data_IF_457381147177
#
_entry.id   IF_457381147177
#
_cell.length_a   1.000
_cell.length_b   1.000
_cell.length_c   1.000
_cell.angle_alpha   90.00
_cell.angle_beta   90.00
_cell.angle_gamma   90.00
#
_symmetry.space_group_name_H-M   'P 1'
#
loop_
_entity.id
_entity.type
_entity.pdbx_description
1 polymer ?
#
# COMPACT_ATOMS: atom_id res chain seq x y z
N UNK A 1 -5.13 7.72 -7.47
CA UNK A 1 -4.35 6.63 -7.36
C UNK A 1 -5.54 5.55 -6.91
N UNK A 2 -6.57 5.81 -6.12
CA UNK A 2 -7.29 5.15 -5.54
C UNK A 2 -8.37 4.71 -6.66
N UNK A 3 -8.63 5.04 -7.75
CA UNK A 3 -9.29 4.30 -8.92
C UNK A 3 -8.27 3.87 -9.73
N UNK A 4 -6.40 3.76 -9.91
CA UNK A 4 -6.24 2.82 -10.12
C UNK A 4 -6.13 1.90 -9.68
N UNK A 5 -6.28 1.67 -8.22
CA UNK A 5 -5.72 0.76 -7.55
C UNK A 5 -6.90 -0.02 -7.80
N UNK A 6 -8.54 0.37 -7.69
CA UNK A 6 -9.48 -0.33 -7.73
C UNK A 6 -9.37 -1.17 -8.57
N UNK A 7 -9.21 -0.50 -10.32
CA UNK A 7 -9.41 -0.90 -11.33
C UNK A 7 -8.37 -2.33 -11.54
N UNK A 8 -7.14 -2.15 -11.10
CA UNK A 8 -6.63 -2.87 -11.03
C UNK A 8 -6.61 -4.28 -10.43
N UNK A 9 -6.83 -4.20 -9.15
CA UNK A 9 -7.73 -4.92 -8.26
C UNK A 9 -8.72 -5.84 -9.06
N UNK A 10 -9.86 -4.96 -9.61
CA UNK A 10 -11.16 -5.47 -10.23
C UNK A 10 -12.13 -6.36 -8.97
N UNK A 11 -12.12 -5.30 -7.86
CA UNK A 11 -12.86 -6.83 -7.31
C UNK A 11 -14.20 -6.43 -7.96
N UNK A 12 -15.09 -8.00 -6.85
CA UNK A 12 -16.19 -8.44 -7.55
C UNK A 12 -17.16 -8.29 -6.54
N UNK A 13 -18.52 -8.23 -6.18
CA UNK A 13 -19.01 -8.47 -5.02
C UNK A 13 -18.93 -10.14 -4.54
N UNK A 14 -18.55 -11.00 -4.93
CA UNK A 14 -18.44 -12.13 -4.15
C UNK A 14 -16.60 -12.73 -3.72
N UNK A 15 -16.28 -11.60 -3.66
CA UNK A 15 -14.76 -11.51 -3.45
C UNK A 15 -14.58 -11.43 -2.16
N UNK A 16 -13.89 -11.60 -1.48
CA UNK A 16 -12.76 -10.98 0.17
C UNK A 16 -12.11 -10.63 -0.01
N UNK A 17 -11.59 -9.38 0.42
CA UNK A 17 -10.32 -8.46 -0.07
C UNK A 17 -9.95 -8.29 1.24
N UNK A 18 -8.31 -8.66 1.16
CA UNK A 18 -7.54 -8.06 2.60
C UNK A 18 -6.59 -6.80 1.77
N UNK A 19 -7.13 -5.58 2.44
CA UNK A 19 -6.26 -4.15 2.43
C UNK A 19 -5.44 -3.79 3.84
N UNK A 20 -4.52 -4.41 3.65
CA UNK A 20 -3.16 -4.01 4.19
C UNK A 20 -2.49 -2.44 4.49
N UNK A 21 -2.07 -2.48 5.75
CA UNK A 21 -1.55 -0.48 6.24
C UNK A 21 -3.06 -0.03 5.66
N UNK A 22 -3.49 -0.60 6.15
CA UNK A 22 -5.14 0.13 5.62
C UNK A 22 -5.38 1.60 6.03
N UNK A 23 -4.79 1.81 7.47
CA UNK A 23 -5.25 2.88 8.36
C UNK A 23 -6.16 3.60 8.57
N UNK A 24 -6.74 4.23 8.07
CA UNK A 24 -8.29 4.49 8.46
C UNK A 24 -9.10 4.26 7.54
N UNK A 25 -8.79 3.18 6.68
CA UNK A 25 -9.77 2.33 6.14
C UNK A 25 -9.80 3.44 4.53
N UNK A 26 -9.75 4.52 3.86
CA UNK A 26 -9.48 5.28 2.68
C UNK A 26 -9.76 4.32 1.80
N UNK A 27 -9.67 3.29 1.65
CA UNK A 27 -9.01 2.36 0.41
C UNK A 27 -10.07 1.13 0.54
N UNK A 28 -10.05 0.92 2.05
CA UNK A 28 -11.03 -0.32 1.98
C UNK A 28 -12.37 0.33 1.72
N UNK A 29 -12.83 1.07 2.19
CA UNK A 29 -13.88 1.79 1.67
C UNK A 29 -14.27 1.98 0.38
N UNK A 30 -13.41 2.76 -0.57
CA UNK A 30 -13.36 2.76 -2.17
C UNK A 30 -13.84 0.98 -2.59
N UNK A 31 -12.95 0.43 -2.25
CA UNK A 31 -12.93 -1.19 -2.52
C UNK A 31 -14.53 -1.35 -2.41
N UNK A 32 -14.90 -1.43 -0.82
CA UNK A 32 -16.32 -2.01 -0.45
C UNK A 32 -17.69 -1.65 -1.55
N UNK A 33 -17.27 -0.32 -2.13
CA UNK A 33 -18.40 -0.27 -2.91
C UNK A 33 -18.94 -0.81 -4.24
N UNK A 34 -17.71 -1.51 -4.30
CA UNK A 34 -17.91 -2.53 -5.86
C UNK A 34 -18.67 -3.98 -4.94
N UNK A 35 -19.07 -3.78 -3.74
CA UNK A 35 -19.97 -5.01 -3.40
C UNK A 35 -19.57 -5.97 -2.66
N UNK A 36 -17.96 -5.92 -2.68
CA UNK A 36 -16.92 -7.00 -2.09
C UNK A 36 -16.37 -6.95 -0.15
N UNK A 37 -16.33 -8.00 -0.03
CA UNK A 37 -16.10 -8.00 1.47
C UNK A 37 -15.34 -7.69 1.94
N UNK A 38 -14.33 -6.54 2.43
CA UNK A 38 -13.47 -6.02 2.64
C UNK A 38 -12.91 -5.86 3.89
N UNK A 39 -11.77 -6.82 4.53
CA UNK A 39 -11.00 -6.79 6.01
C UNK A 39 -9.93 -5.87 5.72
N UNK A 40 -9.70 -4.83 6.19
CA UNK A 40 -8.99 -3.84 6.82
C UNK A 40 -8.10 -4.37 7.78
N UNK A 41 -6.52 -4.29 7.65
CA UNK A 41 -5.85 -4.80 8.35
C UNK A 41 -4.60 -3.89 8.63
N UNK A 42 -4.48 -3.00 9.36
CA UNK A 42 -2.95 -2.15 10.07
C UNK A 42 -2.60 -2.55 10.97
N UNK A 43 -1.46 -2.51 11.24
CA UNK A 43 -0.81 -2.43 12.82
C UNK A 43 -0.72 -1.93 13.52
N UNK A 44 -1.53 -0.30 13.28
CA UNK A 44 -1.35 0.79 14.67
C UNK A 44 -2.98 0.61 14.66
N UNK A 45 -3.00 -0.26 16.66
CA UNK A 45 -4.56 -0.10 17.27
C UNK A 45 -5.02 1.79 16.71
N UNK A 46 -4.50 2.45 16.87
CA UNK A 46 -5.31 4.11 16.57
C UNK A 46 -5.94 4.22 15.54
N UNK A 47 -4.92 3.63 14.31
CA UNK A 47 -5.37 3.85 13.03
C UNK A 47 -6.89 3.07 13.03
N UNK A 48 -7.00 1.71 13.30
CA UNK A 48 -8.05 1.04 13.08
C UNK A 48 -9.17 1.83 14.27
N UNK A 49 -9.16 1.98 15.56
CA UNK A 49 -9.96 2.41 16.33
C UNK A 49 -10.91 4.02 15.47
N UNK A 50 -9.82 4.94 14.90
CA UNK A 50 -10.25 5.63 13.88
C UNK A 50 -10.88 4.94 12.76
N UNK A 51 -10.90 4.34 12.09
CA UNK A 51 -11.40 3.91 11.32
C UNK A 51 -12.58 3.17 10.96
N UNK A 52 -12.50 2.22 12.34
CA UNK A 52 -13.83 1.80 12.65
C UNK A 52 -15.09 2.69 13.32
N UNK A 53 -14.73 3.77 13.72
CA UNK A 53 -15.96 5.01 13.95
C UNK A 53 -16.02 5.68 12.58
N UNK A 54 -14.98 6.37 11.78
CA UNK A 54 -15.39 6.23 10.18
C UNK A 54 -16.65 5.31 9.21
N UNK A 55 -16.17 4.32 9.52
CA UNK A 55 -16.38 3.16 8.30
C UNK A 55 -17.03 2.11 9.08
N UNK A 56 -18.17 1.95 9.74
CA UNK A 56 -18.63 0.95 10.75
C UNK A 56 -18.53 -0.25 10.27
N UNK A 57 -19.05 -0.61 8.49
CA UNK A 57 -19.44 -1.76 7.98
C UNK A 57 -18.35 -2.01 7.15
N UNK A 58 -16.77 -1.92 7.69
CA UNK A 58 -15.45 -2.61 7.25
C UNK A 58 -15.32 -2.71 8.65
N UNK A 59 -15.16 -4.43 8.23
CA UNK A 59 -14.08 -5.44 9.32
C UNK A 59 -12.54 -4.58 9.76
N UNK A 60 -12.16 -4.57 10.63
CA UNK A 60 -10.73 -3.60 11.04
C UNK A 60 -10.44 -4.49 12.45
N UNK A 61 -9.00 -5.40 11.60
CA UNK A 61 -8.40 -6.27 12.29
C UNK A 61 -6.70 -5.54 12.43
N UNK A 62 -6.22 -5.78 13.62
CA UNK A 62 -5.04 -5.63 14.16
C UNK A 62 -4.16 -6.16 13.68
N UNK A 63 -3.10 -6.39 13.12
CA UNK A 63 -2.19 -7.31 12.43
C UNK A 63 -0.72 -6.84 11.79
N UNK A 64 0.38 -8.06 11.46
CA UNK A 64 1.89 -7.08 11.29
C UNK A 64 1.39 -8.15 10.10
N UNK A 65 1.84 -6.87 8.84
CA UNK A 65 2.09 -7.33 7.39
C UNK A 65 3.08 -8.73 7.50
N UNK A 66 4.11 -8.94 8.45
CA UNK A 66 4.67 -10.14 8.35
C UNK A 66 4.29 -11.20 8.71
N UNK A 67 3.39 -10.87 9.67
CA UNK A 67 2.40 -12.51 10.35
C UNK A 67 1.33 -12.15 10.77
N UNK A 68 0.40 -12.35 9.59
CA UNK A 68 -0.67 -12.08 8.95
C UNK A 68 -1.50 -13.02 10.52
N UNK A 69 -2.66 -12.63 11.04
CA UNK A 69 -3.42 -13.17 11.77
C UNK A 69 -4.75 -14.19 11.06
N UNK A 70 -4.45 -14.61 9.79
CA UNK A 70 -5.74 -15.18 8.91
C UNK A 70 -5.28 -16.89 8.45
N UNK A 71 -6.12 -17.61 8.14
CA UNK A 71 -5.59 -18.36 7.65
C UNK A 71 -5.25 -18.48 6.30
N UNK A 72 -4.40 -19.73 5.36
CA UNK A 72 -4.11 -19.88 4.51
C UNK A 72 -5.42 -19.39 3.35
N UNK A 73 -5.23 -19.34 2.33
CA UNK A 73 -5.67 -19.11 1.33
C UNK A 73 -7.27 -18.78 1.41
N UNK A 74 -7.55 -17.90 2.30
CA UNK A 74 -8.77 -16.76 2.98
C UNK A 74 -9.28 -15.83 2.25
N UNK A 75 -8.53 -15.25 1.02
CA UNK A 75 -8.77 -14.42 0.48
C UNK A 75 -9.05 -14.51 -1.03
N UNK A 76 -9.73 -13.64 -1.52
CA UNK A 76 -9.58 -14.02 -2.94
C UNK A 76 -8.64 -12.39 -3.60
N UNK A 77 -8.02 -11.80 -3.11
CA UNK A 77 -7.25 -10.45 -3.45
C UNK A 77 -6.66 -9.86 -1.75
N UNK A 78 -5.98 -9.48 -2.15
CA UNK A 78 -5.06 -8.60 -1.42
C UNK A 78 -4.32 -7.27 -2.11
N UNK A 79 -4.60 -6.13 -1.38
CA UNK A 79 -3.81 -4.68 -1.53
C UNK A 79 -3.18 -4.15 -0.35
N UNK A 80 -2.02 -2.98 -0.90
CA UNK A 80 -1.49 -2.64 0.39
C UNK A 80 -1.11 -1.31 -0.89
N UNK A 81 -1.65 -0.34 -0.07
CA UNK A 81 -1.27 1.47 -0.20
C UNK A 81 -0.07 1.64 0.50
N UNK A 82 0.74 2.42 0.28
CA UNK A 82 1.68 3.23 0.49
C UNK A 82 2.31 2.52 2.10
N UNK A 83 2.39 1.51 2.31
CA UNK A 83 2.34 0.75 3.26
C UNK A 83 3.53 -0.50 3.16
N UNK A 84 4.25 -0.45 2.24
CA UNK A 84 4.94 -1.72 1.81
C UNK A 84 6.44 -1.03 1.97
N UNK A 85 6.85 -0.26 1.91
CA UNK A 85 8.16 0.48 2.19
C UNK A 85 8.77 0.63 3.67
N UNK A 86 7.40 0.66 4.19
CA UNK A 86 7.71 0.53 5.95
C UNK A 86 7.80 -0.32 6.40
N UNK A 87 7.30 -2.08 5.94
CA UNK A 87 7.27 -3.02 6.47
C UNK A 87 9.29 -3.46 6.59
N UNK A 88 9.66 -4.02 8.04
CA UNK A 88 11.04 -4.10 7.80
C UNK A 88 11.75 -4.86 7.26
N UNK A 89 10.66 -6.11 6.78
CA UNK A 89 10.63 -6.97 5.55
C UNK A 89 9.90 -7.05 4.30
N UNK A 90 9.74 -6.34 3.48
CA UNK A 90 8.86 -6.51 2.12
C UNK A 90 8.69 -7.97 2.05
N UNK A 91 9.74 -8.73 1.69
CA UNK A 91 9.68 -10.08 1.27
C UNK A 91 8.75 -11.07 1.70
N UNK A 92 9.03 -11.15 3.06
CA UNK A 92 8.69 -11.66 4.14
C UNK A 92 6.83 -10.83 4.20
N UNK A 93 6.15 -10.13 4.21
CA UNK A 93 5.25 -9.44 4.25
C UNK A 93 4.47 -9.82 2.58
N UNK A 94 5.18 -9.88 1.65
CA UNK A 94 4.83 -10.61 0.27
C UNK A 94 4.73 -11.80 0.35
N UNK A 95 5.33 -13.02 1.28
CA UNK A 95 5.28 -14.17 1.38
C UNK A 95 3.84 -14.48 2.29
N UNK A 96 3.60 -14.09 3.56
CA UNK A 96 2.34 -13.88 3.47
C UNK A 96 1.54 -13.56 3.05
N UNK A 97 1.22 -12.50 2.94
CA UNK A 97 -0.14 -11.94 1.50
C UNK A 97 0.03 -13.09 0.59
N UNK A 98 0.86 -14.18 0.34
CA UNK A 98 0.48 -14.85 -1.21
C UNK A 98 0.17 -16.37 -0.31
N UNK A 99 0.80 -16.46 1.32
CA UNK A 99 0.02 -17.50 1.70
C UNK A 99 -1.90 -17.59 1.80
N UNK A 100 -1.83 -16.11 2.55
CA UNK A 100 -3.10 -16.46 2.72
C UNK A 100 -4.47 -15.81 1.75
N UNK A 101 -3.90 -15.58 0.39
CA UNK A 101 -4.82 -15.49 -1.27
C UNK A 101 -4.57 -17.19 -1.37
N UNK A 102 -5.87 -17.57 -1.64
CA UNK A 102 -6.14 -18.23 -2.46
C UNK A 102 -5.59 -18.82 -4.19
N UNK A 103 -4.90 -19.85 -4.50
CA UNK A 103 -4.36 -19.84 -5.73
C UNK A 103 -5.20 -19.16 -7.15
N UNK A 104 -4.65 -18.36 -7.58
CA UNK A 104 -4.99 -17.57 -8.63
C UNK A 104 -6.08 -16.55 -8.57
N UNK A 105 -5.60 -15.90 -6.86
CA UNK A 105 -5.96 -14.44 -6.74
C UNK A 105 -5.16 -13.48 -7.02
N UNK A 106 -5.22 -12.34 -6.22
CA UNK A 106 -4.90 -10.71 -7.29
C UNK A 106 -4.00 -10.24 -6.09
N UNK A 107 -2.33 -9.96 -5.98
CA UNK A 107 -2.19 -8.91 -5.43
C UNK A 107 -2.17 -7.60 -6.13
N UNK A 108 -2.47 -6.28 -5.34
CA UNK A 108 -2.51 -5.49 -6.29
C UNK A 108 -1.48 -4.15 -4.79
N UNK A 109 -0.23 -3.79 -5.33
CA UNK A 109 0.72 -2.72 -4.55
C UNK A 109 0.67 -1.37 -5.37
N UNK A 110 0.46 -0.47 -4.47
CA UNK A 110 0.16 1.22 -5.33
C UNK A 110 1.45 1.79 -3.55
N UNK A 111 2.63 1.95 -4.58
CA UNK A 111 3.78 3.05 -3.57
C UNK A 111 4.36 3.83 -4.62
N UNK A 112 4.89 4.46 -3.47
CA UNK A 112 5.89 5.18 -4.11
C UNK A 112 7.10 4.96 -5.09
N UNK A 113 7.58 5.91 -6.05
CA UNK A 113 8.26 5.15 -6.92
C UNK A 113 9.11 6.47 -7.66
N UNK A 114 10.20 6.66 -8.28
CA UNK A 114 10.95 7.16 -8.65
C UNK A 114 10.78 7.53 -9.87
N UNK A 115 10.94 8.85 -10.24
CA UNK A 115 10.35 9.20 -11.51
C UNK A 115 10.87 8.73 -12.97
N UNK A 116 10.72 8.16 -14.21
CA UNK A 116 11.36 7.79 -14.76
C UNK A 116 11.92 8.67 -16.27
N UNK A 117 11.88 10.16 -16.20
CA UNK A 117 12.72 10.94 -16.95
C UNK A 117 13.39 11.97 -15.98
N UNK A 118 15.21 11.82 -16.69
CA UNK A 118 15.69 12.18 -15.87
C UNK A 118 15.38 14.04 -15.37
N UNK A 119 14.58 15.11 -16.05
CA UNK A 119 14.33 16.38 -15.62
C UNK A 119 13.18 16.48 -14.23
N UNK A 120 12.37 15.38 -14.59
CA UNK A 120 11.22 15.09 -13.29
C UNK A 120 11.49 14.48 -12.27
N UNK A 121 12.87 13.59 -12.42
CA UNK A 121 13.69 13.07 -11.59
C UNK A 121 14.11 14.06 -10.33
N UNK A 122 15.07 15.15 -11.31
CA UNK A 122 15.88 15.79 -10.41
C UNK A 122 14.70 17.07 -9.77
N UNK A 123 13.48 17.19 -10.77
CA UNK A 123 12.76 18.78 -10.01
C UNK A 123 12.08 17.83 -9.16
N UNK A 124 11.98 16.54 -8.88
CA UNK A 124 11.27 15.74 -7.60
C UNK A 124 12.16 15.79 -6.71
N UNK A 125 13.18 14.96 -6.67
CA UNK A 125 14.18 15.06 -5.45
C UNK A 125 14.60 16.53 -5.01
N UNK A 126 14.86 17.72 -5.66
CA UNK A 126 14.41 18.91 -4.95
C UNK A 126 13.46 19.56 -4.47
N UNK A 127 12.06 18.79 -4.81
CA UNK A 127 10.93 19.06 -4.25
C UNK A 127 10.99 18.23 -2.87
N UNK A 128 11.33 16.91 -2.76
CA UNK A 128 11.46 16.03 -1.57
C UNK A 128 12.53 16.79 -0.63
N UNK A 129 13.84 17.40 -0.63
CA UNK A 129 14.70 17.60 0.14
C UNK A 129 14.50 19.36 0.35
N UNK A 130 14.17 20.33 -0.41
CA UNK A 130 13.68 21.67 -0.16
C UNK A 130 12.43 22.03 -0.03
N UNK A 131 11.06 21.59 -0.53
CA UNK A 131 10.26 22.01 -0.92
C UNK A 131 9.27 21.01 0.77
N UNK A 132 9.06 19.98 0.53
CA UNK A 132 8.48 19.07 1.52
C UNK A 132 8.68 19.84 3.19
N UNK A 133 9.95 20.02 3.44
CA UNK A 133 10.29 20.18 4.67
C UNK A 133 10.00 21.66 5.39
N UNK A 134 9.85 22.49 4.12
CA UNK A 134 9.41 23.81 4.16
C UNK A 134 8.03 23.81 4.15
N UNK A 135 7.20 23.49 3.70
CA UNK A 135 5.63 23.31 3.76
C UNK A 135 5.37 22.40 5.61
N UNK A 136 6.05 21.11 5.48
CA UNK A 136 5.86 20.82 7.47
C UNK A 136 5.89 22.03 7.70
N UNK A 137 7.09 22.77 7.84
CA UNK A 137 7.58 23.89 9.27
C UNK A 137 6.03 24.95 8.94
N UNK A 138 5.44 25.42 7.87
CA UNK A 138 4.71 26.09 6.97
C UNK A 138 3.41 25.32 8.23
N UNK A 139 3.01 24.36 7.51
CA UNK A 139 1.65 23.73 7.90
C UNK A 139 1.90 22.77 8.90
N UNK A 140 2.28 22.40 9.66
CA UNK A 140 2.49 21.13 10.65
C UNK A 140 3.53 21.54 11.86
N UNK A 141 3.27 20.82 13.18
CA UNK A 141 3.78 20.84 14.02
C UNK A 141 4.97 19.36 14.31
N UNK A 142 4.83 18.59 13.10
CA UNK A 142 4.92 17.34 12.87
C UNK A 142 6.40 17.27 11.79
N UNK A 143 7.26 17.93 12.08
CA UNK A 143 8.78 18.18 11.55
C UNK A 143 9.63 16.21 10.88
N UNK A 144 9.32 15.66 11.97
CA UNK A 144 10.01 14.11 12.06
C UNK A 144 9.04 13.58 10.97
N UNK A 145 7.55 13.01 10.93
CA UNK A 145 6.84 12.73 9.80
C UNK A 145 7.21 13.11 8.08
N UNK A 146 7.55 13.89 8.08
CA UNK A 146 7.69 14.54 6.95
C UNK A 146 9.32 14.35 6.31
N UNK A 147 10.48 14.17 7.36
CA UNK A 147 11.49 13.50 7.09
C UNK A 147 11.71 12.32 7.00
N UNK A 148 11.08 11.21 7.90
CA UNK A 148 10.62 10.28 7.54
C UNK A 148 10.24 9.51 6.27
N UNK A 149 9.10 10.55 5.75
CA UNK A 149 8.33 10.07 4.59
C UNK A 149 9.63 10.62 3.18
N UNK A 150 10.20 11.28 3.47
CA UNK A 150 11.16 12.12 2.28
C UNK A 150 12.72 10.58 2.11
N UNK A 151 13.07 9.93 3.46
CA UNK A 151 13.91 9.81 3.42
C UNK A 151 13.07 8.01 2.88
N UNK A 152 12.31 7.52 3.24
CA UNK A 152 11.65 5.97 2.72
C UNK A 152 11.13 6.24 1.48
N UNK A 153 10.65 7.36 0.87
CA UNK A 153 10.64 7.26 -0.59
C UNK A 153 11.72 7.02 -1.16
N UNK A 154 12.81 7.89 -0.75
CA UNK A 154 14.21 7.76 -1.56
C UNK A 154 15.27 6.47 -1.04
N UNK A 155 15.29 5.83 -0.42
CA UNK A 155 15.36 4.61 -0.02
C UNK A 155 14.89 3.45 -0.46
N UNK A 156 13.62 3.89 -0.89
CA UNK A 156 12.60 2.62 -2.05
C UNK A 156 12.94 2.44 -2.67
N UNK A 157 13.11 0.91 -3.41
CA UNK A 157 13.50 0.44 -4.68
C UNK A 157 12.61 0.80 -5.73
N UNK A 158 13.01 1.04 -6.98
CA UNK A 158 12.36 1.27 -8.31
C UNK A 158 11.32 0.03 -8.57
N UNK A 159 10.53 0.94 -9.54
CA UNK A 159 9.14 -0.41 -10.19
C UNK A 159 9.53 -1.45 -10.50
N UNK A 160 10.60 -1.84 -11.47
CA UNK A 160 11.68 -3.30 -11.75
C UNK A 160 12.00 -4.05 -10.43
N UNK A 161 12.58 -2.98 -9.31
CA UNK A 161 12.78 -3.48 -8.44
C UNK A 161 12.05 -4.40 -7.60
N UNK A 162 11.13 -3.76 -7.15
CA UNK A 162 9.87 -4.33 -6.47
C UNK A 162 9.30 -5.27 -7.14
N UNK A 163 9.00 -5.32 -8.59
CA UNK A 163 8.43 -6.23 -9.39
C UNK A 163 8.91 -7.67 -9.17
N UNK A 164 10.57 -7.35 -9.29
CA UNK A 164 11.15 -9.01 -8.95
C UNK A 164 11.20 -9.04 -7.61
N UNK A 165 11.31 -8.73 -6.54
CA UNK A 165 10.96 -8.59 -5.19
C UNK A 165 9.38 -9.34 -4.96
N UNK A 166 8.49 -8.37 -5.65
CA UNK A 166 7.04 -9.65 -5.70
C UNK A 166 6.98 -11.04 -6.52
N UNK A 167 8.11 -11.25 -7.41
CA UNK A 167 7.74 -12.06 -8.44
C UNK A 167 8.58 -13.51 -7.31
N UNK A 168 9.69 -12.87 -6.73
CA UNK A 168 10.32 -13.74 -5.51
C UNK A 168 9.50 -14.23 -4.45
N UNK A 169 9.01 -13.30 -3.91
CA UNK A 169 7.83 -13.86 -3.14
C UNK A 169 6.86 -14.59 -3.56
N UNK A 170 6.85 -15.40 -4.85
CA UNK A 170 5.88 -16.55 -5.38
C UNK A 170 5.04 -16.49 -6.15
N UNK A 171 4.77 -14.83 -6.17
CA UNK A 171 3.57 -14.12 -7.51
C UNK A 171 3.92 -14.08 -8.85
N UNK A 172 3.44 -14.67 -9.49
CA UNK A 172 3.20 -14.67 -11.22
C UNK A 172 2.19 -13.66 -11.53
N UNK A 173 2.90 -13.73 -13.33
CA UNK A 173 2.10 -12.08 -13.81
C UNK A 173 2.59 -11.13 -13.31
N UNK A 174 3.62 -10.51 -12.94
CA UNK A 174 3.94 -9.45 -12.05
C UNK A 174 4.15 -8.49 -13.33
N UNK A 175 3.07 -7.16 -12.72
CA UNK A 175 3.28 -6.26 -13.95
C UNK A 175 2.84 -4.86 -13.18
N UNK A 176 3.69 -3.72 -14.04
CA UNK A 176 3.75 -2.67 -12.81
C UNK A 176 2.88 -1.43 -13.98
N UNK A 177 2.48 -0.67 -13.47
CA UNK A 177 2.44 1.05 -14.16
C UNK A 177 2.52 2.18 -13.93
N UNK A 178 3.30 2.77 -14.34
CA UNK A 178 3.50 4.05 -13.85
C UNK A 178 2.51 5.60 -13.37
N UNK A 179 2.47 6.01 -12.11
CA UNK A 179 0.81 6.61 -12.38
C UNK A 179 1.75 8.17 -11.98
N UNK A 180 1.42 9.32 -12.58
CA UNK A 180 2.14 10.75 -11.90
C UNK A 180 3.14 10.78 -12.36
N UNK A 181 3.33 10.22 -13.91
CA UNK A 181 4.94 10.32 -14.32
C UNK A 181 5.72 9.54 -13.39
N UNK A 182 5.50 8.62 -12.92
CA UNK A 182 6.25 7.83 -12.16
C UNK A 182 6.58 8.32 -10.84
N UNK A 183 6.14 9.15 -10.16
CA UNK A 183 6.06 9.20 -8.71
C UNK A 183 5.04 8.10 -7.93
N UNK A 184 4.43 7.18 -8.52
CA UNK A 184 4.08 6.06 -8.35
C UNK A 184 3.99 5.38 -8.99
#
# INVERSE_FOLDING_TARGET
>A
WLKALTNALAPKPSDRILDLAAGTGASSAEIARSGARVVACDLSAGMIEVGRNRHPDIEFIQGDAMDLPFEDQSFDAVTISYGLRNVPDPKRALEEMARVVRPGGRLVVCEFSTPTSAPLRAGYSLHLQYVMPLVARLASSDDVAYDYLAESIREWPDAPEVAHLIAEAGWSEVQYRYLTGGIV
#
